data_IF_197757615116
#
_entry.id   IF_197757615116
#
_cell.length_a   1.000
_cell.length_b   1.000
_cell.length_c   1.000
_cell.angle_alpha   90.00
_cell.angle_beta   90.00
_cell.angle_gamma   90.00
#
_symmetry.space_group_name_H-M   'P 1'
#
loop_
_entity.id
_entity.type
_entity.pdbx_description
1 polymer ?
#
# COMPACT_ATOMS: atom_id res chain seq x y z
N UNK A 1 -20.86 -0.81 25.22
CA UNK A 1 -21.23 0.34 26.03
C UNK A 1 -22.36 1.11 25.15
N UNK A 2 -22.09 1.78 23.83
CA UNK A 2 -22.91 2.61 23.35
C UNK A 2 -24.03 2.36 23.05
N UNK A 3 -24.77 1.19 22.46
CA UNK A 3 -25.51 -0.04 22.25
C UNK A 3 -26.16 0.10 23.63
N UNK A 4 -25.43 -0.43 24.99
CA UNK A 4 -26.39 -0.32 26.16
C UNK A 4 -27.21 1.48 26.75
N UNK A 5 -26.40 2.61 26.02
CA UNK A 5 -26.52 3.99 26.16
C UNK A 5 -27.94 4.12 25.51
N UNK A 6 -28.30 3.69 24.65
CA UNK A 6 -29.33 4.33 23.68
C UNK A 6 -30.69 2.86 23.57
N UNK A 7 -30.45 1.80 23.93
CA UNK A 7 -31.30 0.81 24.13
C UNK A 7 -31.89 0.43 25.99
N UNK A 8 -31.75 1.72 26.83
CA UNK A 8 -32.37 1.49 27.65
C UNK A 8 -30.95 1.11 29.30
N UNK A 9 -30.17 0.28 28.58
CA UNK A 9 -29.50 -0.32 29.56
C UNK A 9 -28.90 0.04 30.79
N UNK A 10 -28.06 0.87 30.13
CA UNK A 10 -27.15 2.09 30.94
C UNK A 10 -27.80 3.63 30.70
N UNK A 11 -27.99 4.35 31.86
CA UNK A 11 -28.57 5.55 31.63
C UNK A 11 -27.80 6.74 30.99
N UNK A 12 -27.66 7.48 29.93
CA UNK A 12 -27.35 8.71 29.18
C UNK A 12 -27.83 9.82 29.92
N UNK A 13 -26.76 10.72 30.14
CA UNK A 13 -27.29 12.25 30.55
C UNK A 13 -27.83 13.09 29.23
N UNK A 14 -29.09 13.38 29.40
CA UNK A 14 -30.33 14.35 28.69
C UNK A 14 -30.40 15.87 29.15
N UNK A 15 -29.52 16.93 28.08
CA UNK A 15 -29.84 18.16 28.45
C UNK A 15 -31.21 18.55 27.99
N UNK A 16 -32.34 18.78 29.09
CA UNK A 16 -32.99 19.39 29.62
C UNK A 16 -33.42 20.20 28.86
N UNK A 17 -32.40 21.38 28.38
CA UNK A 17 -32.90 22.83 28.05
C UNK A 17 -32.44 22.78 26.49
N UNK A 18 -31.61 21.87 26.46
CA UNK A 18 -31.31 21.67 24.69
C UNK A 18 -32.09 20.74 23.64
N UNK A 19 -32.59 19.57 24.72
CA UNK A 19 -33.12 18.46 24.11
C UNK A 19 -32.24 17.73 23.70
N UNK A 20 -31.31 17.28 23.65
CA UNK A 20 -30.09 16.23 23.08
C UNK A 20 -29.70 15.43 24.47
N UNK A 21 -29.26 14.02 23.83
CA UNK A 21 -28.32 13.31 24.83
C UNK A 21 -27.17 13.99 24.81
N UNK A 22 -26.32 13.82 25.97
CA UNK A 22 -24.81 14.10 26.14
C UNK A 22 -24.16 13.06 26.46
N UNK A 23 -22.68 12.94 25.45
CA UNK A 23 -21.50 12.54 25.93
C UNK A 23 -20.43 12.86 26.72
N UNK A 24 -19.75 13.10 27.37
CA UNK A 24 -18.80 13.56 27.99
C UNK A 24 -17.56 12.94 27.26
N UNK A 25 -17.40 12.48 26.07
CA UNK A 25 -16.41 12.35 25.25
C UNK A 25 -16.10 13.43 24.14
N UNK A 26 -14.50 12.50 23.59
CA UNK A 26 -13.81 13.37 21.97
C UNK A 26 -14.81 13.55 21.41
N UNK A 27 -15.80 14.61 21.01
CA UNK A 27 -16.47 14.67 19.67
C UNK A 27 -15.68 14.41 17.93
N UNK A 28 -14.43 14.81 18.01
CA UNK A 28 -14.04 14.79 16.71
C UNK A 28 -14.00 13.11 16.49
N UNK A 29 -13.40 12.43 17.59
CA UNK A 29 -12.90 10.76 17.29
C UNK A 29 -14.76 10.49 17.11
N UNK A 30 -15.44 10.91 17.66
CA UNK A 30 -16.84 9.95 17.76
C UNK A 30 -17.33 10.14 16.20
N UNK A 31 -17.06 11.09 15.31
CA UNK A 31 -17.45 10.91 14.02
C UNK A 31 -16.89 9.65 13.64
N UNK A 32 -15.57 8.91 14.04
CA UNK A 32 -15.54 7.98 13.31
C UNK A 32 -16.12 6.44 13.93
N UNK A 33 -16.37 6.72 15.45
CA UNK A 33 -17.37 5.80 15.81
C UNK A 33 -18.67 5.73 15.14
N UNK A 34 -19.24 6.94 15.18
CA UNK A 34 -20.61 6.61 13.91
C UNK A 34 -20.71 6.11 12.90
N UNK A 35 -19.43 6.25 12.08
CA UNK A 35 -19.41 5.92 10.51
C UNK A 35 -18.90 4.61 10.68
N UNK A 36 -18.42 3.72 11.74
CA UNK A 36 -18.12 2.52 11.93
C UNK A 36 -19.57 1.69 12.35
N UNK A 37 -20.27 2.67 12.92
CA UNK A 37 -21.98 1.90 13.21
C UNK A 37 -22.34 2.21 12.14
N UNK A 38 -22.22 3.00 11.07
CA UNK A 38 -23.46 2.84 9.90
C UNK A 38 -22.95 2.06 9.04
N UNK A 39 -21.52 1.42 8.95
CA UNK A 39 -21.44 1.05 7.83
C UNK A 39 -20.55 -0.27 7.76
N UNK A 40 -20.46 -0.34 9.20
CA UNK A 40 -19.86 -1.28 9.66
C UNK A 40 -17.82 -1.80 9.33
N UNK A 41 -17.32 -0.37 8.85
CA UNK A 41 -16.23 -0.52 8.23
C UNK A 41 -15.32 0.40 8.51
N UNK A 42 -13.93 0.25 9.11
CA UNK A 42 -13.02 1.48 9.51
C UNK A 42 -12.40 2.13 8.23
N UNK A 43 -13.30 3.23 8.48
CA UNK A 43 -12.70 4.19 7.10
C UNK A 43 -12.26 5.29 7.36
N UNK A 44 -10.54 5.08 7.66
CA UNK A 44 -9.86 6.10 8.03
C UNK A 44 -8.60 6.24 6.80
N UNK A 45 -8.25 7.67 6.23
CA UNK A 45 -7.05 7.80 5.99
C UNK A 45 -5.70 6.88 6.28
N UNK A 46 -5.13 6.96 5.09
CA UNK A 46 -4.16 5.95 4.87
C UNK A 46 -2.70 6.47 5.82
N UNK A 47 -2.88 7.96 6.16
CA UNK A 47 -1.53 8.58 6.71
C UNK A 47 -2.51 9.00 8.35
N UNK A 48 -3.12 8.90 8.77
CA UNK A 48 -3.78 8.88 9.91
C UNK A 48 -3.42 8.88 10.98
N UNK A 49 -2.78 10.38 11.83
CA UNK A 49 -2.31 10.46 12.90
C UNK A 49 -2.85 10.03 14.18
N UNK A 50 -4.58 9.86 14.55
CA UNK A 50 -5.41 9.70 15.61
C UNK A 50 -5.30 8.78 16.18
N UNK A 51 -4.54 7.57 15.61
CA UNK A 51 -4.89 6.15 16.34
C UNK A 51 -5.28 5.71 17.55
N UNK A 52 -4.11 6.56 18.53
CA UNK A 52 -4.30 6.44 19.89
C UNK A 52 -6.09 7.21 20.49
N UNK A 53 -5.76 8.46 19.74
CA UNK A 53 -7.28 9.04 20.16
C UNK A 53 -8.66 7.98 20.40
N UNK A 54 -8.79 7.82 18.78
CA UNK A 54 -9.26 6.68 18.40
C UNK A 54 -9.96 5.34 19.00
N UNK A 55 -8.60 4.60 19.05
CA UNK A 55 -8.78 3.31 19.99
C UNK A 55 -9.25 3.44 21.17
N UNK A 56 -8.60 4.55 22.00
CA UNK A 56 -9.13 4.92 23.17
C UNK A 56 -10.41 5.30 23.18
N UNK A 57 -11.37 6.02 22.33
CA UNK A 57 -12.65 6.18 22.19
C UNK A 57 -13.45 4.85 22.06
N UNK A 58 -12.87 4.16 20.75
CA UNK A 58 -13.33 2.74 20.68
C UNK A 58 -13.34 1.53 21.76
N UNK A 59 -12.58 1.87 22.69
CA UNK A 59 -12.59 0.81 23.55
C UNK A 59 -13.55 1.60 25.07
N UNK A 60 -13.83 2.81 25.22
CA UNK A 60 -14.42 3.55 25.86
C UNK A 60 -16.09 2.79 25.51
N UNK A 61 -16.17 3.04 24.34
CA UNK A 61 -17.55 2.50 23.73
C UNK A 61 -18.00 1.13 23.96
N UNK A 62 -16.83 0.31 24.00
CA UNK A 62 -16.54 -1.84 24.16
C UNK A 62 -17.19 -2.11 22.56
N UNK A 63 -16.34 -1.40 21.46
CA UNK A 63 -16.77 -1.21 20.23
C UNK A 63 -15.59 -2.92 19.52
N UNK A 64 -16.20 -4.05 20.05
CA UNK A 64 -15.26 -5.15 19.46
C UNK A 64 -14.64 -5.30 18.14
N UNK A 65 -15.82 -5.00 17.74
CA UNK A 65 -15.50 -5.23 15.55
C UNK A 65 -14.88 -4.38 15.43
N UNK A 66 -14.74 -3.15 16.13
CA UNK A 66 -13.87 -1.81 15.47
C UNK A 66 -12.40 -1.94 16.54
N UNK A 67 -12.07 -2.36 17.16
CA UNK A 67 -10.92 -2.88 17.57
C UNK A 67 -10.48 -3.75 17.26
N UNK A 68 -10.84 -4.93 16.83
CA UNK A 68 -10.19 -5.66 15.67
C UNK A 68 -9.64 -5.06 14.83
N UNK A 69 -10.48 -4.47 13.30
CA UNK A 69 -10.74 -3.51 12.43
C UNK A 69 -9.31 -2.55 12.77
N UNK A 70 -8.67 -2.09 13.71
CA UNK A 70 -7.91 -0.93 14.07
C UNK A 70 -6.17 -2.13 14.05
N UNK A 71 -6.68 -2.91 15.06
CA UNK A 71 -5.74 -3.57 15.23
C UNK A 71 -5.08 -4.12 13.97
N UNK A 72 -5.98 -4.72 13.20
CA UNK A 72 -5.21 -5.30 12.26
C UNK A 72 -4.79 -4.12 11.03
N UNK A 73 -5.41 -3.23 10.95
CA UNK A 73 -5.14 -2.04 10.19
C UNK A 73 -3.64 -1.34 11.09
N UNK A 74 -3.36 -1.90 12.11
CA UNK A 74 -1.98 -1.04 12.91
C UNK A 74 -1.03 -2.18 12.14
N UNK A 75 -1.38 -3.59 11.99
CA UNK A 75 -0.41 -4.80 11.54
C UNK A 75 -0.43 -4.90 10.31
N UNK A 76 -0.85 -4.63 9.35
CA UNK A 76 -0.88 -3.97 7.96
C UNK A 76 0.21 -3.35 7.89
N UNK A 77 0.24 -1.94 8.40
CA UNK A 77 1.05 -0.89 8.39
C UNK A 77 2.78 -1.61 8.82
N UNK A 78 2.49 -1.97 10.08
CA UNK A 78 3.74 -2.35 10.36
C UNK A 78 4.46 -3.47 9.84
N UNK A 79 3.90 -4.56 9.23
CA UNK A 79 4.23 -5.04 8.08
C UNK A 79 4.80 -4.52 6.58
N UNK A 80 4.21 -3.48 6.22
CA UNK A 80 3.90 -2.88 4.94
C UNK A 80 5.81 -2.06 5.09
N UNK A 81 5.96 -1.95 6.19
CA UNK A 81 7.43 -1.75 6.22
C UNK A 81 8.77 -2.31 5.71
N UNK A 82 7.88 -3.85 6.05
CA UNK A 82 9.35 -4.62 5.70
C UNK A 82 9.08 -5.58 4.35
N UNK A 83 7.34 -5.43 3.56
CA UNK A 83 7.39 -5.38 2.31
C UNK A 83 7.02 -4.83 1.76
N UNK A 84 8.73 -3.60 1.43
CA UNK A 84 8.06 -2.97 -0.02
C UNK A 84 8.08 -3.96 -1.12
N UNK A 85 7.22 -4.40 -1.68
CA UNK A 85 7.29 -4.55 -3.36
C UNK A 85 8.77 -3.67 -4.10
N UNK A 86 9.52 -4.22 -4.46
CA UNK A 86 10.28 -2.87 -5.35
C UNK A 86 10.88 -3.35 -6.68
N UNK A 87 10.38 -3.35 -7.80
CA UNK A 87 11.54 -4.08 -9.03
C UNK A 87 12.24 -3.25 -9.33
N UNK A 88 13.22 -3.86 -9.60
CA UNK A 88 14.97 -3.54 -10.27
C UNK A 88 15.44 -3.80 -11.19
N UNK A 89 16.03 -2.47 -11.53
CA UNK A 89 16.73 -3.04 -13.21
C UNK A 89 18.22 -2.39 -13.40
N UNK A 90 18.98 -2.85 -13.52
CA UNK A 90 20.83 -2.91 -13.21
C UNK A 90 20.72 -2.44 -14.73
N UNK A 91 21.01 -1.11 -15.57
CA UNK A 91 21.59 -0.28 -16.32
C UNK A 91 23.48 -0.24 -16.33
N UNK A 92 24.06 -0.60 -17.57
CA UNK A 92 25.42 -0.61 -17.64
C UNK A 92 25.53 -0.28 -18.70
N UNK A 93 26.00 0.45 -19.17
CA UNK A 93 27.11 1.57 -19.62
C UNK A 93 28.90 1.27 -20.13
N UNK A 94 29.11 0.78 -21.40
CA UNK A 94 30.23 0.94 -21.26
C UNK A 94 31.00 1.55 -23.18
N UNK A 95 31.51 2.59 -23.09
CA UNK A 95 32.50 2.99 -23.96
C UNK A 95 33.00 2.39 -25.16
N UNK A 96 32.80 1.61 -25.22
CA UNK A 96 33.57 0.61 -26.13
C UNK A 96 33.30 1.08 -28.05
N UNK A 97 33.85 1.66 -29.02
CA UNK A 97 33.73 2.44 -29.70
C UNK A 97 32.33 2.15 -30.06
N UNK A 98 31.79 2.90 -29.64
CA UNK A 98 30.13 3.39 -29.42
C UNK A 98 29.63 2.57 -27.73
N UNK A 99 28.73 3.42 -27.67
CA UNK A 99 27.79 3.04 -26.72
C UNK A 99 27.49 1.70 -26.49
N UNK A 100 27.76 0.70 -25.59
CA UNK A 100 27.07 -0.59 -25.25
C UNK A 100 26.55 -0.55 -23.90
N UNK A 101 25.10 -0.53 -23.83
CA UNK A 101 24.08 -0.54 -23.17
C UNK A 101 23.44 -2.12 -22.69
N UNK A 102 23.83 -2.63 -21.53
CA UNK A 102 23.28 -3.74 -20.57
C UNK A 102 22.08 -3.91 -19.76
N UNK A 103 21.18 -4.23 -19.88
CA UNK A 103 20.00 -4.50 -19.55
C UNK A 103 20.37 -5.77 -17.98
N UNK A 104 20.06 -5.52 -16.42
CA UNK A 104 19.73 -6.80 -15.95
C UNK A 104 18.64 -6.65 -15.64
N UNK A 105 17.55 -7.31 -14.92
CA UNK A 105 16.46 -7.88 -14.21
C UNK A 105 15.14 -8.54 -14.46
N UNK A 106 14.20 -8.39 -13.78
CA UNK A 106 12.83 -9.08 -14.81
C UNK A 106 12.78 -9.13 -16.16
N UNK A 107 12.29 -9.87 -16.67
CA UNK A 107 12.22 -9.54 -17.99
C UNK A 107 10.98 -9.30 -18.39
N UNK A 108 9.78 -9.22 -17.92
CA UNK A 108 8.24 -8.60 -17.85
C UNK A 108 8.55 -7.37 -17.64
N UNK A 109 9.64 -7.11 -16.19
CA UNK A 109 9.64 -5.48 -16.79
C UNK A 109 10.58 -5.15 -17.41
N UNK A 110 11.25 -5.58 -17.69
CA UNK A 110 12.17 -4.80 -19.09
C UNK A 110 11.49 -4.71 -20.62
N UNK A 111 10.22 -5.69 -20.97
CA UNK A 111 9.29 -6.21 -21.63
C UNK A 111 8.29 -4.60 -21.64
N UNK A 112 7.72 -4.43 -20.42
CA UNK A 112 7.04 -3.65 -20.49
C UNK A 112 7.46 -2.01 -20.33
N UNK A 113 8.83 -2.02 -20.18
CA UNK A 113 9.84 -0.91 -20.13
C UNK A 113 10.02 -0.38 -21.69
N UNK A 114 10.49 -1.42 -22.28
CA UNK A 114 11.34 -1.89 -23.67
C UNK A 114 9.91 -2.43 -24.69
N UNK A 115 9.11 -2.20 -25.06
CA UNK A 115 8.15 -2.69 -25.69
C UNK A 115 8.90 -3.74 -27.22
N UNK A 116 10.02 -2.79 -27.73
CA UNK A 116 10.28 -3.63 -28.77
C UNK A 116 11.29 -4.71 -28.80
N UNK A 117 11.90 -4.98 -27.31
CA UNK A 117 12.46 -6.42 -27.36
C UNK A 117 11.69 -7.54 -26.71
N UNK A 118 10.79 -7.37 -26.48
CA UNK A 118 9.63 -8.44 -25.70
C UNK A 118 10.24 -10.17 -26.86
N UNK A 119 9.96 -9.97 -28.34
CA UNK A 119 10.71 -10.87 -29.28
C UNK A 119 11.64 -11.35 -29.21
N UNK A 120 12.47 -10.75 -29.04
CA UNK A 120 13.68 -11.60 -28.60
C UNK A 120 14.13 -12.03 -27.45
N UNK A 121 13.59 -11.39 -25.85
CA UNK A 121 13.40 -11.94 -25.19
C UNK A 121 12.86 -13.41 -24.99
N UNK A 122 12.24 -13.77 -25.23
CA UNK A 122 11.53 -15.12 -25.53
C UNK A 122 11.71 -16.05 -25.99
N UNK A 123 12.81 -15.83 -27.25
CA UNK A 123 13.29 -16.72 -28.37
C UNK A 123 14.46 -16.90 -28.18
N UNK A 124 15.05 -16.93 -26.58
CA UNK A 124 16.97 -16.61 -26.32
C UNK A 124 17.48 -17.97 -26.28
N UNK A 125 16.66 -18.80 -26.59
CA UNK A 125 17.83 -20.23 -26.93
C UNK A 125 19.36 -20.59 -27.14
N UNK A 126 19.90 -19.46 -27.77
CA UNK A 126 21.11 -19.24 -27.92
C UNK A 126 21.90 -18.02 -27.89
N UNK A 127 21.14 -17.50 -27.20
CA UNK A 127 21.98 -15.67 -26.58
C UNK A 127 22.99 -15.89 -26.29
N UNK A 128 23.98 -15.19 -26.22
CA UNK A 128 24.83 -14.68 -25.69
C UNK A 128 25.23 -13.96 -24.65
N UNK A 129 24.05 -13.56 -23.59
CA UNK A 129 23.84 -13.58 -22.52
C UNK A 129 22.95 -14.45 -21.60
N UNK A 130 23.11 -14.21 -20.50
CA UNK A 130 22.69 -15.28 -19.13
C UNK A 130 21.25 -15.01 -18.82
N UNK A 131 20.62 -15.92 -19.22
CA UNK A 131 19.05 -15.98 -18.54
C UNK A 131 18.49 -16.88 -17.86
N UNK A 132 17.33 -17.08 -17.02
CA UNK A 132 16.64 -17.94 -16.64
C UNK A 132 15.12 -17.57 -17.13
N UNK A 133 14.41 -18.50 -16.72
CA UNK A 133 12.61 -18.24 -16.56
C UNK A 133 12.41 -17.11 -16.90
N UNK A 134 12.85 -16.32 -15.64
CA UNK A 134 12.18 -14.87 -15.32
C UNK A 134 13.29 -13.48 -15.48
N UNK A 135 14.41 -13.82 -15.11
CA UNK A 135 15.38 -12.91 -15.37
C UNK A 135 16.38 -12.54 -16.31
N UNK A 136 16.88 -11.79 -16.90
CA UNK A 136 18.19 -11.77 -17.62
C UNK A 136 19.40 -11.03 -16.94
N UNK A 137 20.27 -11.41 -17.27
CA UNK A 137 22.14 -10.51 -16.85
C UNK A 137 22.39 -10.38 -18.30
N UNK A 138 23.16 -9.19 -18.38
CA UNK A 138 23.50 -8.21 -19.52
C UNK A 138 22.99 -8.68 -20.73
N UNK A 139 21.31 -8.34 -20.91
CA UNK A 139 20.93 -8.20 -22.05
C UNK A 139 21.38 -7.00 -22.56
N UNK A 140 22.08 -7.43 -23.97
CA UNK A 140 22.67 -5.83 -24.79
C UNK A 140 21.75 -5.38 -25.16
N UNK A 141 20.80 -4.23 -24.98
CA UNK A 141 20.17 -3.28 -25.02
C UNK A 141 20.39 -2.64 -26.67
N UNK A 142 21.17 -2.02 -26.99
CA UNK A 142 21.37 -1.57 -27.75
C UNK A 142 22.00 -2.24 -29.29
N UNK A 143 22.06 -3.82 -28.91
CA UNK A 143 22.33 -4.61 -30.66
C UNK A 143 20.55 -4.61 -30.72
N UNK A 144 19.67 -4.40 -29.97
CA UNK A 144 17.69 -4.67 -30.74
C UNK A 144 17.10 -3.61 -30.64
N UNK A 145 17.63 -2.20 -29.90
CA UNK A 145 16.83 -0.91 -29.89
C UNK A 145 17.90 0.11 -29.76
N UNK A 146 17.33 1.43 -30.72
CA UNK A 146 18.08 2.51 -31.07
C UNK A 146 18.60 3.36 -29.98
N UNK A 147 18.01 3.07 -28.81
CA UNK A 147 18.33 4.37 -27.61
C UNK A 147 20.25 4.20 -26.96
N UNK A 148 20.01 5.57 -26.93
CA UNK A 148 21.26 5.40 -26.35
C UNK A 148 20.92 5.85 -24.73
N UNK A 149 22.55 5.97 -24.42
CA UNK A 149 22.33 6.26 -22.74
C UNK A 149 21.68 7.46 -22.01
N UNK A 150 21.16 8.20 -22.93
CA UNK A 150 20.54 9.71 -22.30
C UNK A 150 18.82 9.11 -22.34
N UNK A 151 18.52 8.17 -23.28
CA UNK A 151 17.18 8.11 -23.84
C UNK A 151 16.84 6.31 -22.76
N UNK A 152 17.77 5.92 -22.35
CA UNK A 152 17.40 4.91 -21.73
C UNK A 152 17.49 5.26 -20.14
#
# INVERSE_FOLDING_TARGET
RIGRLFDGTEPIVLDSLKQHYFIDRDGQMFRYILNFLRTSKLLIPDDFKDYSLLYEEAKYFQLQPMLGEMERWKQDRESGRFTKSCECLVVRVAPDLGERITLSGDKSLIEEVFPEIGDVMCNSVNAGWNHDSTHVIRFPLNGYCHLNSVQV
#
